data_IF_876456951316
#
_entry.id   IF_876456951316
#
_cell.length_a   1.000
_cell.length_b   1.000
_cell.length_c   1.000
_cell.angle_alpha   90.00
_cell.angle_beta   90.00
_cell.angle_gamma   90.00
#
_symmetry.space_group_name_H-M   'P 1'
#
loop_
_entity.id
_entity.type
_entity.pdbx_description
1 polymer ?
#
# COMPACT_ATOMS: atom_id res chain seq x y z
N UNK A 1 -19.37 10.79 -25.55
CA UNK A 1 -18.17 10.66 -25.31
C UNK A 1 -18.60 9.42 -24.09
N UNK A 2 -18.37 7.97 -24.96
CA UNK A 2 -18.19 6.71 -23.76
C UNK A 2 -16.82 7.43 -22.78
N UNK A 3 -17.24 7.23 -21.69
CA UNK A 3 -16.31 7.07 -20.56
C UNK A 3 -15.79 5.83 -20.71
N UNK A 4 -14.74 5.49 -21.21
CA UNK A 4 -13.41 4.28 -20.57
C UNK A 4 -13.26 4.28 -19.39
N UNK A 5 -14.42 3.31 -18.90
CA UNK A 5 -14.70 3.08 -17.43
C UNK A 5 -12.68 3.12 -17.00
N UNK A 6 -12.38 4.01 -16.14
CA UNK A 6 -10.92 3.51 -15.85
C UNK A 6 -10.73 2.51 -15.06
N UNK A 7 -9.64 1.63 -15.16
CA UNK A 7 -9.29 0.47 -14.79
C UNK A 7 -9.31 0.40 -12.86
N UNK A 8 -9.63 -0.65 -12.31
CA UNK A 8 -9.97 -0.44 -10.88
C UNK A 8 -8.38 0.34 -9.78
N UNK A 9 -8.97 0.85 -9.21
CA UNK A 9 -7.76 1.53 -7.75
C UNK A 9 -6.93 0.80 -7.58
N UNK A 10 -5.86 0.94 -7.49
CA UNK A 10 -4.84 -0.47 -6.71
C UNK A 10 -3.83 0.16 -5.99
N UNK A 11 -3.51 0.27 -4.30
CA UNK A 11 -2.69 0.87 -3.70
C UNK A 11 -1.48 -0.23 -4.00
N UNK A 12 0.04 0.67 -4.74
CA UNK A 12 1.29 0.11 -4.44
C UNK A 12 1.71 0.15 -2.99
N UNK A 13 2.18 -0.97 -2.26
CA UNK A 13 3.31 -0.91 -1.04
C UNK A 13 4.42 -0.52 -1.43
N UNK A 14 4.86 -0.21 -0.39
CA UNK A 14 6.77 -0.33 -0.53
C UNK A 14 7.26 -1.42 -1.16
N UNK A 15 6.75 -2.57 -0.36
CA UNK A 15 7.27 -4.04 -0.60
C UNK A 15 7.56 -3.96 -2.29
N UNK A 16 6.04 -3.69 -3.12
CA UNK A 16 6.39 -3.66 -4.68
C UNK A 16 7.28 -2.84 -4.89
N UNK A 17 7.78 -1.62 -4.38
CA UNK A 17 8.42 -0.91 -5.26
C UNK A 17 9.50 -1.14 -4.90
N UNK A 18 10.48 -1.37 -3.73
CA UNK A 18 11.62 -2.17 -3.14
C UNK A 18 11.98 -3.47 -3.99
N UNK A 19 10.99 -4.24 -4.29
CA UNK A 19 11.21 -5.14 -4.90
C UNK A 19 11.83 -5.09 -6.79
N UNK A 20 10.45 -4.64 -7.11
CA UNK A 20 11.02 -3.55 -8.21
C UNK A 20 12.26 -3.10 -8.56
N UNK A 21 12.90 -2.27 -7.74
CA UNK A 21 14.22 -1.62 -7.76
C UNK A 21 15.25 -3.26 -7.74
N UNK A 22 14.86 -4.05 -6.55
CA UNK A 22 16.00 -5.16 -6.47
C UNK A 22 15.85 -5.83 -7.94
N UNK A 23 14.92 -6.16 -9.14
CA UNK A 23 15.27 -7.49 -9.83
C UNK A 23 13.77 -6.90 -11.12
N UNK A 24 14.53 -7.05 -12.51
CA UNK A 24 13.16 -6.90 -13.40
C UNK A 24 12.20 -8.17 -13.02
N UNK A 25 11.37 -8.47 -12.32
CA UNK A 25 10.34 -9.57 -12.11
C UNK A 25 9.09 -8.74 -11.74
N UNK A 26 8.08 -9.57 -11.78
CA UNK A 26 6.70 -8.98 -12.02
C UNK A 26 6.37 -7.67 -11.19
N UNK A 27 7.13 -7.11 -9.88
CA UNK A 27 6.97 -6.14 -9.45
C UNK A 27 7.47 -5.05 -10.16
N UNK A 28 7.98 -5.45 -10.97
CA UNK A 28 8.48 -3.93 -12.12
C UNK A 28 7.46 -4.44 -13.78
N UNK A 29 6.73 -5.54 -13.56
CA UNK A 29 5.96 -5.46 -14.96
C UNK A 29 4.79 -4.83 -14.27
N UNK A 30 4.24 -4.95 -12.79
CA UNK A 30 2.59 -4.25 -12.00
C UNK A 30 3.06 -2.69 -12.59
N UNK A 31 4.73 -2.01 -12.03
CA UNK A 31 5.11 -0.68 -12.29
C UNK A 31 4.80 0.07 -13.42
N UNK A 32 5.28 -1.56 -14.86
CA UNK A 32 5.27 -0.63 -16.38
C UNK A 32 3.45 -0.82 -16.42
N UNK A 33 2.73 -1.57 -15.66
CA UNK A 33 1.65 -1.39 -16.15
C UNK A 33 0.63 -0.37 -15.65
N UNK A 34 1.23 0.03 -14.57
CA UNK A 34 0.67 1.52 -13.60
C UNK A 34 0.57 2.72 -14.98
N UNK A 35 1.85 2.57 -15.73
CA UNK A 35 2.31 3.52 -15.95
C UNK A 35 0.89 4.27 -17.47
N UNK A 36 -0.15 3.27 -17.45
CA UNK A 36 -1.23 3.24 -17.92
C UNK A 36 -2.91 2.91 -17.21
N UNK A 37 -3.87 3.72 -17.00
CA UNK A 37 -4.93 4.21 -16.25
C UNK A 37 -6.01 2.73 -17.28
N UNK A 38 -5.47 2.50 -18.19
CA UNK A 38 -6.04 1.12 -19.03
C UNK A 38 -6.47 0.25 -18.43
N UNK A 39 -5.40 0.00 -17.65
CA UNK A 39 -5.30 -1.83 -16.49
C UNK A 39 -5.61 -1.56 -15.38
N UNK A 40 -5.12 -0.45 -14.92
CA UNK A 40 -5.76 0.14 -13.25
C UNK A 40 -5.10 1.19 -13.28
N UNK A 41 -5.71 2.34 -11.76
CA UNK A 41 -5.21 3.56 -11.72
C UNK A 41 -4.35 3.17 -10.50
N UNK A 42 -3.30 3.53 -10.30
CA UNK A 42 -2.03 3.21 -9.42
C UNK A 42 -2.12 4.51 -8.21
N UNK A 43 -2.41 4.37 -7.68
CA UNK A 43 -2.58 4.66 -6.20
C UNK A 43 -0.84 4.67 -5.27
N UNK A 44 0.22 5.13 -4.99
CA UNK A 44 1.20 5.60 -4.36
C UNK A 44 1.18 6.63 -3.28
N UNK A 45 1.02 6.08 -1.97
CA UNK A 45 1.30 6.97 -1.21
C UNK A 45 2.94 7.75 -0.68
N UNK A 46 2.88 9.27 -0.35
CA UNK A 46 4.06 9.64 0.44
C UNK A 46 4.96 8.76 1.53
N UNK A 47 4.29 8.01 2.21
CA UNK A 47 4.53 7.28 3.05
C UNK A 47 5.35 6.20 2.83
N UNK A 48 4.87 5.15 1.60
CA UNK A 48 5.52 4.51 0.57
C UNK A 48 6.86 4.85 0.03
N UNK A 49 6.41 6.08 -0.55
CA UNK A 49 7.78 6.86 -0.85
C UNK A 49 9.31 6.86 0.09
N UNK A 50 8.95 7.40 1.07
CA UNK A 50 9.66 7.81 2.17
C UNK A 50 10.00 6.82 2.92
N UNK A 51 9.19 5.61 3.09
CA UNK A 51 9.93 4.54 3.73
C UNK A 51 10.64 3.42 2.92
N UNK A 52 10.09 3.51 1.28
CA UNK A 52 11.01 2.97 0.04
C UNK A 52 12.67 3.71 0.13
N UNK A 53 12.64 5.06 0.11
CA UNK A 53 13.92 5.54 0.42
C UNK A 53 14.66 5.43 1.12
N UNK A 54 13.97 5.44 2.73
CA UNK A 54 14.87 5.14 4.00
C UNK A 54 15.49 3.70 3.77
N UNK A 55 13.89 2.77 3.33
CA UNK A 55 14.70 1.23 3.14
C UNK A 55 15.91 1.12 2.05
N UNK A 56 16.30 1.49 1.51
CA UNK A 56 16.94 1.28 0.08
C UNK A 56 18.25 2.08 0.45
N UNK A 57 18.24 3.81 0.92
CA UNK A 57 19.45 4.15 1.41
C UNK A 57 20.17 3.74 2.78
N UNK A 58 19.45 2.36 3.15
CA UNK A 58 20.29 1.72 4.26
C UNK A 58 20.64 0.12 3.75
N UNK A 59 21.48 -0.65 4.70
CA UNK A 59 21.66 -1.79 4.13
C UNK A 59 20.57 -2.99 4.07
N UNK A 60 20.15 -3.49 2.68
CA UNK A 60 18.76 -4.01 3.02
C UNK A 60 19.26 -5.70 3.17
N UNK A 61 18.20 -6.06 4.31
CA UNK A 61 18.24 -7.36 4.45
C UNK A 61 17.49 -8.58 3.41
N UNK A 62 18.35 -8.89 2.18
CA UNK A 62 17.62 -9.27 1.21
C UNK A 62 17.78 -10.99 1.43
N UNK A 63 18.03 -11.23 2.25
CA UNK A 63 17.83 -12.86 2.46
C UNK A 63 18.23 -12.89 4.02
N UNK A 64 18.52 -14.18 4.99
CA UNK A 64 19.36 -14.30 6.04
C UNK A 64 20.23 -14.46 6.11
N UNK A 65 21.15 -14.21 5.06
CA UNK A 65 22.70 -15.04 4.59
C UNK A 65 23.27 -14.00 3.80
N UNK A 66 22.50 -12.94 3.35
CA UNK A 66 22.97 -11.53 2.28
C UNK A 66 22.81 -10.53 2.57
N UNK A 67 23.32 -9.45 3.27
CA UNK A 67 23.30 -7.87 2.99
C UNK A 67 23.70 -7.51 1.46
N UNK A 68 22.66 -6.44 0.71
CA UNK A 68 23.09 -6.20 0.06
C UNK A 68 23.27 -4.65 0.60
N UNK A 69 24.62 -3.94 -0.01
CA UNK A 69 25.32 -2.66 -0.07
C UNK A 69 24.04 -1.67 -0.08
N UNK A 70 23.64 -0.24 0.69
CA UNK A 70 23.07 1.06 0.25
C UNK A 70 22.72 0.86 -1.28
N UNK A 71 21.61 1.67 -1.71
CA UNK A 71 21.56 2.07 -3.18
C UNK A 71 22.05 3.48 -2.97
N UNK A 72 22.66 3.40 -3.53
CA UNK A 72 23.68 5.19 -4.48
C UNK A 72 22.30 6.25 -4.51
N UNK A 73 22.33 7.65 -4.24
CA UNK A 73 21.32 8.63 -4.27
C UNK A 73 21.17 8.65 -6.24
N UNK A 74 22.24 7.94 -7.06
CA UNK A 74 22.06 8.21 -8.18
C UNK A 74 21.23 7.29 -8.96
N UNK A 75 21.41 6.26 -8.16
CA UNK A 75 20.52 4.47 -8.51
C UNK A 75 19.05 4.54 -7.84
N UNK A 76 18.77 5.40 -6.60
CA UNK A 76 17.61 5.81 -6.53
C UNK A 76 16.95 6.89 -7.17
N UNK A 77 17.37 7.78 -7.72
CA UNK A 77 17.15 9.23 -8.21
C UNK A 77 16.83 8.23 -9.83
N UNK A 78 17.61 7.91 -10.61
CA UNK A 78 17.14 7.25 -12.21
C UNK A 78 15.69 6.03 -11.57
N UNK A 79 15.66 5.23 -10.49
CA UNK A 79 14.52 4.30 -10.85
C UNK A 79 13.63 5.41 -10.24
N UNK A 80 13.61 5.99 -9.38
CA UNK A 80 12.22 7.29 -9.14
C UNK A 80 12.01 7.81 -10.75
N UNK A 81 12.82 8.47 -11.50
CA UNK A 81 12.35 9.14 -12.74
C UNK A 81 11.88 8.20 -13.76
N UNK A 82 12.59 6.70 -13.81
CA UNK A 82 11.91 5.74 -14.69
C UNK A 82 10.46 4.90 -14.45
N UNK A 83 10.08 4.89 -13.03
CA UNK A 83 9.55 3.68 -12.87
C UNK A 83 8.35 4.75 -12.03
N UNK A 84 8.89 5.37 -11.07
CA UNK A 84 7.26 6.37 -10.43
C UNK A 84 7.15 7.26 -10.62
N UNK A 85 8.10 8.49 -10.97
CA UNK A 85 7.43 9.65 -11.30
C UNK A 85 6.22 9.16 -12.68
N UNK A 86 6.59 8.73 -13.61
CA UNK A 86 5.73 8.24 -15.12
C UNK A 86 4.15 7.76 -14.02
N UNK A 87 4.49 7.27 -13.02
CA UNK A 87 2.86 6.76 -12.71
C UNK A 87 1.97 8.17 -11.41
N UNK A 88 2.78 8.63 -10.81
CA UNK A 88 2.39 9.91 -9.63
C UNK A 88 1.75 10.79 -10.60
N UNK A 89 2.74 10.70 -11.70
CA UNK A 89 2.28 12.55 -12.49
C UNK A 89 2.70 13.67 -11.72
N UNK A 90 1.96 14.83 -12.45
CA UNK A 90 2.24 15.90 -12.04
C UNK A 90 1.52 16.41 -10.48
N UNK A 91 0.31 15.33 -10.32
CA UNK A 91 -0.69 15.61 -9.09
C UNK A 91 0.19 14.97 -7.48
N UNK A 92 1.24 14.24 -8.01
CA UNK A 92 2.56 13.86 -7.14
C UNK A 92 1.95 12.62 -6.15
N UNK A 93 2.39 11.54 -5.25
CA UNK A 93 1.70 10.35 -4.16
C UNK A 93 1.30 11.23 -3.63
N UNK A 94 -0.01 10.11 -3.38
CA UNK A 94 -1.28 10.82 -2.16
C UNK A 94 -0.53 10.82 -0.84
N UNK A 95 -1.35 11.78 -0.59
CA UNK A 95 -1.06 12.08 1.05
C UNK A 95 -2.15 11.79 1.71
N UNK A 96 -2.07 10.30 2.82
CA UNK A 96 -3.33 9.80 3.49
C UNK A 96 -3.87 11.37 4.57
N UNK A 97 -5.01 11.28 4.86
CA UNK A 97 -5.24 12.85 5.77
C UNK A 97 -5.16 12.12 7.23
N UNK A 98 -4.72 11.04 7.72
CA UNK A 98 -4.23 10.21 8.52
C UNK A 98 -2.96 9.41 8.34
N UNK A 99 -2.03 10.64 8.85
CA UNK A 99 -0.68 10.06 9.13
C UNK A 99 -0.41 9.27 10.54
N UNK A 100 0.68 8.90 10.45
CA UNK A 100 1.79 7.88 11.89
C UNK A 100 1.39 9.09 12.85
N UNK A 101 1.85 9.99 12.63
CA UNK A 101 1.75 11.57 13.65
C UNK A 101 0.43 11.69 13.61
N UNK A 102 -0.57 11.21 13.43
CA UNK A 102 -2.11 11.97 13.89
C UNK A 102 -2.20 11.80 15.28
N UNK A 103 -2.25 12.43 15.58
CA UNK A 103 -2.34 12.38 17.49
C UNK A 103 -4.01 11.66 17.67
N UNK A 104 -5.00 11.71 16.74
CA UNK A 104 -5.75 10.76 16.86
C UNK A 104 -5.66 9.33 16.91
N UNK A 105 -5.08 8.83 16.26
CA UNK A 105 -4.39 7.23 15.72
C UNK A 105 -3.52 7.35 16.58
N UNK A 106 -2.38 8.31 17.49
CA UNK A 106 -1.47 8.02 18.21
C UNK A 106 -2.12 7.42 20.15
N UNK A 107 -3.04 8.50 19.89
CA UNK A 107 -4.31 8.45 21.05
C UNK A 107 -4.89 7.37 21.08
N UNK A 108 -5.41 6.71 20.28
CA UNK A 108 -6.09 5.43 20.10
C UNK A 108 -5.03 4.34 19.75
N UNK A 109 -3.87 4.30 19.43
CA UNK A 109 -3.27 3.25 19.70
C UNK A 109 -2.84 2.95 20.97
N UNK A 110 -2.72 4.24 22.18
CA UNK A 110 -2.25 4.36 23.52
C UNK A 110 -3.24 3.99 24.39
N UNK A 111 -4.48 3.89 23.50
CA UNK A 111 -5.76 3.77 24.68
C UNK A 111 -6.60 2.19 24.16
N UNK A 112 -5.45 1.42 23.59
CA UNK A 112 -6.12 0.15 23.40
C UNK A 112 -7.43 0.01 22.40
N UNK A 113 -8.08 1.09 21.33
CA UNK A 113 -8.81 1.14 20.47
C UNK A 113 -8.24 -0.21 19.66
N UNK A 114 -9.45 -1.01 19.12
CA UNK A 114 -9.22 -2.16 18.20
C UNK A 114 -9.00 -1.53 16.50
N UNK A 115 -8.53 -2.40 15.33
CA UNK A 115 -8.83 -2.18 14.10
C UNK A 115 -10.67 -1.88 13.94
N UNK A 116 -11.28 -2.40 14.21
CA UNK A 116 -12.46 -2.03 14.48
C UNK A 116 -12.85 0.11 15.03
N UNK A 117 -12.76 0.03 15.69
CA UNK A 117 -12.72 1.30 16.27
C UNK A 117 -12.13 2.54 15.79
N UNK A 118 -10.78 2.06 15.07
CA UNK A 118 -10.92 3.20 13.99
C UNK A 118 -11.73 2.79 12.05
N UNK A 119 -11.80 1.77 11.85
CA UNK A 119 -12.61 1.00 10.67
C UNK A 119 -14.12 2.10 10.74
N UNK A 120 -14.65 2.03 12.06
CA UNK A 120 -15.84 3.44 11.58
C UNK A 120 -15.68 4.57 11.56
N UNK A 121 -14.54 5.43 12.16
CA UNK A 121 -14.22 6.48 12.40
C UNK A 121 -13.40 7.24 10.97
N UNK A 122 -12.79 6.02 10.40
CA UNK A 122 -11.81 6.34 9.40
C UNK A 122 -12.35 6.17 7.77
N UNK A 123 -13.72 5.45 7.53
CA UNK A 123 -14.26 4.76 6.50
C UNK A 123 -15.63 5.24 6.66
N UNK A 124 -16.18 4.92 5.27
CA UNK A 124 -17.43 5.10 5.35
C UNK A 124 -18.86 4.02 6.05
N UNK A 125 -18.09 3.09 6.33
CA UNK A 125 -18.49 1.51 6.93
C UNK A 125 -19.59 2.79 8.28
N UNK A 126 -20.72 1.75 8.26
CA UNK A 126 -21.45 1.96 9.27
C UNK A 126 -21.18 1.00 10.44
N UNK A 127 -21.16 1.25 11.66
CA UNK A 127 -21.12 0.11 13.13
C UNK A 127 -21.56 -1.26 12.50
N UNK A 128 -23.02 -1.23 11.73
CA UNK A 128 -23.37 -2.86 11.71
C UNK A 128 -22.12 -3.25 10.41
N UNK A 129 -21.84 -2.71 9.23
CA UNK A 129 -20.97 -3.13 8.59
C UNK A 129 -19.37 -3.06 8.54
N UNK A 130 -18.87 -2.47 9.83
CA UNK A 130 -18.19 -2.95 10.55
C UNK A 130 -17.99 -3.76 11.72
N UNK A 131 -19.22 -4.54 12.26
CA UNK A 131 -19.08 -5.57 12.97
C UNK A 131 -19.19 -6.90 12.26
N UNK A 132 -19.84 -6.59 11.37
CA UNK A 132 -19.81 -8.08 10.07
C UNK A 132 -18.56 -8.00 9.76
N UNK A 133 -17.99 -7.14 8.96
CA UNK A 133 -16.20 -7.26 9.25
C UNK A 133 -15.44 -8.03 10.20
N UNK A 134 -16.02 -7.15 11.40
CA UNK A 134 -14.70 -7.89 12.66
C UNK A 134 -15.77 -9.48 13.17
N UNK A 135 -16.97 -9.97 12.87
CA UNK A 135 -17.38 -11.19 12.72
C UNK A 135 -16.74 -12.34 12.27
N UNK A 136 -15.83 -11.50 10.79
CA UNK A 136 -15.05 -12.40 9.74
C UNK A 136 -13.62 -12.35 9.64
N UNK A 137 -13.10 -11.57 11.15
CA UNK A 137 -11.87 -11.39 10.93
C UNK A 137 -11.30 -11.03 12.11
N UNK A 138 -9.65 -11.36 12.78
CA UNK A 138 -10.06 -11.05 13.75
C UNK A 138 -9.47 -9.34 13.76
N UNK A 139 -10.45 -8.49 13.57
CA UNK A 139 -10.79 -7.60 14.06
C UNK A 139 -10.61 -6.42 15.61
N UNK A 140 -10.86 -7.10 16.01
CA UNK A 140 -10.79 -7.18 17.44
C UNK A 140 -9.40 -7.25 18.22
N UNK A 141 -8.66 -7.39 17.51
CA UNK A 141 -7.36 -7.71 18.01
C UNK A 141 -6.89 -5.75 18.04
N UNK A 142 -5.72 -5.19 19.28
CA UNK A 142 -5.70 -4.00 19.76
C UNK A 142 -5.10 -3.56 18.65
N UNK A 143 -4.71 -2.65 18.08
CA UNK A 143 -4.07 -1.73 17.09
C UNK A 143 -2.78 -1.99 17.45
N UNK A 144 -1.82 -2.29 18.40
CA UNK A 144 -0.79 -2.06 18.76
C UNK A 144 -0.04 -3.68 18.71
N UNK A 145 -1.11 -4.33 17.92
CA UNK A 145 -0.44 -5.88 17.49
C UNK A 145 0.17 -5.80 15.90
N UNK A 146 -0.52 -4.37 15.43
CA UNK A 146 -0.29 -4.08 13.87
C UNK A 146 0.69 -2.79 13.86
N UNK A 147 1.33 -3.49 12.73
CA UNK A 147 2.30 -2.37 12.59
C UNK A 147 1.47 -1.27 11.81
N UNK A 148 2.02 -0.10 12.46
CA UNK A 148 1.66 1.57 11.75
C UNK A 148 1.49 2.01 11.20
N UNK A 149 2.72 1.36 9.99
CA UNK A 149 3.19 1.74 8.34
C UNK A 149 2.04 0.93 7.78
N UNK A 150 1.77 -0.13 8.15
CA UNK A 150 0.77 -1.02 8.01
C UNK A 150 -0.77 -1.27 7.72
N UNK A 151 -1.15 -0.17 8.72
CA UNK A 151 -2.33 0.66 9.13
C UNK A 151 -2.58 1.52 8.34
N UNK A 152 -1.34 2.52 8.14
CA UNK A 152 -1.30 3.98 7.07
C UNK A 152 -1.77 3.08 5.51
N UNK A 153 -0.93 2.24 5.18
CA UNK A 153 -1.23 1.01 3.49
C UNK A 153 -2.75 1.06 3.63
N UNK A 154 -3.46 0.99 4.40
CA UNK A 154 -4.64 0.46 4.90
C UNK A 154 -5.77 1.67 4.63
N UNK A 155 -5.22 2.67 5.73
CA UNK A 155 -5.91 3.86 5.85
C UNK A 155 -5.55 4.68 4.18
N UNK A 156 -4.95 4.55 3.63
CA UNK A 156 -4.79 5.42 2.53
C UNK A 156 -5.24 4.62 1.11
N UNK A 157 -5.31 3.24 1.33
CA UNK A 157 -6.58 2.48 0.16
C UNK A 157 -8.04 2.83 0.38
N UNK A 158 -8.62 2.82 1.41
CA UNK A 158 -9.98 2.85 1.74
C UNK A 158 -10.09 4.80 1.33
N UNK A 159 -9.16 5.48 1.73
CA UNK A 159 -9.43 7.38 1.27
C UNK A 159 -9.11 7.43 -0.16
N UNK A 160 -8.38 6.83 -0.88
CA UNK A 160 -8.26 6.69 -2.17
C UNK A 160 -9.14 5.76 -2.89
N UNK A 161 -9.97 5.09 -2.38
CA UNK A 161 -11.18 4.24 -3.00
C UNK A 161 -10.30 2.68 -4.00
N UNK A 162 -9.81 2.71 -3.05
CA UNK A 162 -9.31 1.52 -4.12
C UNK A 162 -9.70 0.16 -3.99
N UNK A 163 -9.72 -0.76 -4.80
CA UNK A 163 -10.19 -1.89 -4.84
C UNK A 163 -9.03 -3.19 -4.45
N UNK A 164 -7.74 -2.64 -4.74
CA UNK A 164 -6.67 -3.41 -4.61
C UNK A 164 -5.94 -3.09 -3.55
N UNK A 165 -4.71 -4.12 -2.53
CA UNK A 165 -3.93 -3.26 -1.90
C UNK A 165 -2.61 -4.42 -2.99
N UNK A 166 -1.50 -4.09 -3.09
CA UNK A 166 -0.89 -4.64 -4.16
C UNK A 166 0.48 -5.10 -3.12
N UNK A 167 0.74 -5.91 -2.42
CA UNK A 167 1.84 -5.98 -1.64
C UNK A 167 2.86 -7.59 -1.48
N UNK A 168 3.85 -7.48 -1.17
CA UNK A 168 4.23 -8.67 -1.38
C UNK A 168 4.21 -9.51 0.39
N UNK A 169 3.98 -8.32 1.35
CA UNK A 169 3.95 -8.86 2.50
C UNK A 169 2.51 -9.68 3.25
N UNK A 170 2.58 -11.02 2.72
CA UNK A 170 1.42 -11.78 3.18
C UNK A 170 1.05 -11.81 4.49
N UNK A 171 1.97 -11.37 5.57
CA UNK A 171 2.12 -12.16 6.90
C UNK A 171 1.14 -11.12 7.75
N UNK A 172 1.17 -10.00 7.66
CA UNK A 172 0.62 -8.87 8.52
C UNK A 172 -0.97 -8.64 8.36
N UNK A 173 -1.52 -8.61 7.38
CA UNK A 173 -3.02 -8.30 7.42
C UNK A 173 -3.54 -9.39 6.62
N UNK A 174 -5.24 -8.66 7.28
CA UNK A 174 -6.32 -9.64 6.73
C UNK A 174 -6.49 -9.57 4.98
N UNK A 175 -7.06 -10.88 4.08
CA UNK A 175 -6.96 -11.18 2.70
C UNK A 175 -7.66 -9.47 2.04
N UNK A 176 -8.93 -9.29 2.67
CA UNK A 176 -9.83 -8.67 2.58
C UNK A 176 -10.24 -7.74 3.62
N UNK A 177 -10.92 -6.29 3.32
CA UNK A 177 -10.83 -5.44 4.38
C UNK A 177 -12.15 -4.70 3.24
N UNK A 178 -13.73 -4.78 3.79
CA UNK A 178 -14.90 -4.61 2.85
C UNK A 178 -14.70 -4.39 1.42
N UNK A 179 -14.37 -4.12 0.86
CA UNK A 179 -14.68 -4.36 -0.72
C UNK A 179 -12.94 -4.24 -1.39
N UNK A 180 -11.66 -4.07 -0.85
CA UNK A 180 -10.78 -3.66 -0.78
C UNK A 180 -10.04 -5.22 -0.74
N UNK A 181 -9.31 -5.52 -1.48
CA UNK A 181 -8.47 -6.89 -1.47
C UNK A 181 -7.32 -6.90 -1.78
N UNK A 182 -6.08 -7.60 -0.61
CA UNK A 182 -5.28 -7.87 -0.51
C UNK A 182 -4.50 -8.50 -1.52
N UNK A 183 -3.97 -8.54 -2.49
CA UNK A 183 -3.24 -9.48 -3.79
C UNK A 183 -1.69 -9.44 -3.67
N UNK A 184 -1.12 -10.32 -3.93
CA UNK A 184 0.36 -10.51 -4.55
C UNK A 184 0.36 -9.64 -6.12
N UNK A 185 1.83 -9.45 -5.97
CA UNK A 185 1.87 -8.38 -7.34
C UNK A 185 1.66 -10.04 -8.86
N UNK A 186 1.65 -10.55 -8.61
CA UNK A 186 1.67 -12.33 -8.94
C UNK A 186 0.09 -12.42 -9.48
N UNK A 187 -0.45 -12.44 -8.42
CA UNK A 187 -1.98 -12.29 -8.72
C UNK A 187 -2.51 -11.33 -9.08
N UNK A 188 -1.98 -10.08 -9.19
CA UNK A 188 -2.36 -8.88 -9.40
C UNK A 188 -2.06 -8.67 -11.10
N UNK A 189 -0.79 -9.21 -11.17
CA UNK A 189 -1.00 -8.85 -12.85
C UNK A 189 -1.50 -10.01 -13.36
N UNK A 190 -1.68 -11.22 -12.90
CA UNK A 190 -2.73 -11.90 -13.94
C UNK A 190 -4.03 -11.69 -13.79
N UNK A 191 -4.75 -11.09 -12.94
CA UNK A 191 -5.99 -10.35 -13.49
C UNK A 191 -5.96 -9.02 -14.20
N UNK A 192 -5.00 -8.41 -13.92
CA UNK A 192 -4.97 -6.34 -15.04
C UNK A 192 -4.67 -7.03 -16.63
N UNK A 193 -4.12 -8.16 -16.89
CA UNK A 193 -3.53 -8.50 -17.83
C UNK A 193 -4.36 -9.52 -18.34
N UNK A 194 -5.77 -9.73 -18.25
CA UNK A 194 -6.61 -10.90 -19.47
C UNK A 194 -8.17 -10.18 -19.89
#
# INVERSE_FOLDING_TARGET
MTSISAGPKALLDTTVIIKALLGAGINRDVLKAARTTIFFEPVISNVCLLEFIRNVSQELKTSRKFKREPFTWEEIEQFLEYYIYPIVGSEGPVNSAFSRNNAQVVRRITYNATLRNVLTDLTSFTDREAEKLAAQQELDEPLEHFDLQDFHVWSTAIEAGCAYIVTDNTKQFPKRIGHIERVTPRQFHERIMV
#
